data_IF_311802667733
#
_entry.id   IF_311802667733
#
_cell.length_a   1.000
_cell.length_b   1.000
_cell.length_c   1.000
_cell.angle_alpha   90.00
_cell.angle_beta   90.00
_cell.angle_gamma   90.00
#
_symmetry.space_group_name_H-M   'P 1'
#
loop_
_entity.id
_entity.type
_entity.pdbx_description
1 polymer ?
#
# COMPACT_ATOMS: atom_id res chain seq x y z
N UNK A 1 -17.18 15.61 18.88
CA UNK A 1 -16.00 14.68 18.62
C UNK A 1 -15.91 15.54 17.06
N UNK A 2 -14.93 16.54 16.90
CA UNK A 2 -14.55 16.73 15.98
C UNK A 2 -13.65 15.25 15.22
N UNK A 3 -13.78 14.54 14.23
CA UNK A 3 -13.40 13.66 13.61
C UNK A 3 -11.64 14.98 12.81
N UNK A 4 -10.70 14.47 13.57
CA UNK A 4 -9.25 14.84 13.19
C UNK A 4 -9.35 13.95 11.98
N UNK A 5 -8.99 14.86 10.76
CA UNK A 5 -8.60 14.23 9.58
C UNK A 5 -7.48 14.10 9.62
N UNK A 6 -7.19 12.95 9.48
CA UNK A 6 -6.16 11.86 9.10
C UNK A 6 -5.54 12.87 8.10
N UNK A 7 -4.09 13.25 8.86
CA UNK A 7 -3.37 14.39 7.63
C UNK A 7 -3.28 13.30 6.80
N UNK A 8 -3.81 13.58 5.38
CA UNK A 8 -3.29 13.27 3.65
C UNK A 8 -2.29 13.53 3.19
N UNK A 9 -1.25 12.66 3.19
CA UNK A 9 0.55 12.40 3.03
C UNK A 9 0.09 12.07 1.55
N UNK A 10 -0.45 13.72 0.92
CA UNK A 10 0.21 13.64 -0.90
C UNK A 10 1.39 13.87 -1.26
N UNK A 11 1.85 13.38 -2.20
CA UNK A 11 3.20 13.67 -2.54
C UNK A 11 3.44 15.45 -2.91
N UNK A 12 4.71 15.86 -2.35
CA UNK A 12 4.97 17.25 -2.70
C UNK A 12 5.20 17.31 -4.08
N UNK A 13 5.14 18.37 -4.44
CA UNK A 13 5.81 18.94 -6.46
C UNK A 13 7.28 17.95 -6.14
N UNK A 14 8.08 18.22 -5.88
CA UNK A 14 9.66 17.78 -5.42
C UNK A 14 9.68 16.41 -5.71
N UNK A 15 8.88 15.13 -5.27
CA UNK A 15 8.55 13.86 -5.06
C UNK A 15 7.82 13.33 -6.07
N UNK A 16 6.77 14.58 -6.71
CA UNK A 16 6.22 14.24 -7.74
C UNK A 16 7.20 13.67 -9.29
N UNK A 17 7.85 15.11 -8.94
CA UNK A 17 8.82 15.45 -9.87
C UNK A 17 10.07 14.37 -9.85
N UNK A 18 10.81 14.00 -9.14
CA UNK A 18 11.58 12.48 -8.68
C UNK A 18 10.52 11.42 -9.29
N UNK A 19 9.72 11.27 -8.69
CA UNK A 19 8.99 9.82 -9.14
C UNK A 19 8.85 9.90 -10.71
N UNK A 20 8.37 10.48 -11.33
CA UNK A 20 8.43 10.93 -12.94
C UNK A 20 9.61 11.18 -13.72
N UNK A 21 10.84 11.00 -13.16
CA UNK A 21 11.59 11.31 -13.66
C UNK A 21 12.45 9.80 -13.62
N UNK A 22 12.76 9.41 -12.33
CA UNK A 22 12.95 8.37 -12.57
C UNK A 22 12.16 7.04 -13.04
N UNK A 23 10.66 7.21 -12.75
CA UNK A 23 10.16 6.33 -14.07
C UNK A 23 9.93 6.52 -15.29
N UNK A 24 9.87 7.52 -15.32
CA UNK A 24 9.53 7.71 -17.00
C UNK A 24 11.52 7.49 -17.99
N UNK A 25 12.29 7.56 -17.05
CA UNK A 25 13.76 6.97 -17.37
C UNK A 25 13.67 5.42 -17.51
N UNK A 26 13.13 4.54 -16.87
CA UNK A 26 12.88 3.44 -16.75
C UNK A 26 12.13 2.81 -17.69
N UNK A 27 10.96 3.35 -18.10
CA UNK A 27 10.13 3.19 -18.82
C UNK A 27 10.53 3.02 -20.01
N UNK A 28 11.52 4.40 -20.57
CA UNK A 28 12.33 4.43 -21.96
C UNK A 28 13.28 3.47 -21.90
N UNK A 29 13.72 3.12 -20.72
CA UNK A 29 14.73 1.68 -21.16
C UNK A 29 14.19 0.46 -21.61
N UNK A 30 13.25 0.55 -21.03
CA UNK A 30 12.45 -1.30 -20.82
C UNK A 30 11.96 -1.31 -22.45
N UNK A 31 11.30 0.55 -22.59
CA UNK A 31 10.93 0.31 -24.22
C UNK A 31 12.28 0.21 -25.37
N UNK A 32 13.10 0.66 -25.31
CA UNK A 32 14.05 0.50 -25.99
C UNK A 32 14.68 -0.78 -25.83
N UNK A 33 14.58 -1.71 -25.09
CA UNK A 33 15.19 -3.04 -25.31
C UNK A 33 14.02 -4.13 -25.76
N UNK A 34 13.08 -3.66 -25.23
CA UNK A 34 11.50 -4.37 -25.84
C UNK A 34 10.82 -3.87 -27.14
N UNK A 35 11.86 -2.75 -28.12
CA UNK A 35 11.23 -2.10 -28.99
C UNK A 35 9.59 -1.68 -28.69
N UNK A 36 9.03 -1.82 -28.08
CA UNK A 36 7.94 -0.86 -27.14
C UNK A 36 7.72 0.34 -26.81
N UNK A 37 6.84 1.12 -27.52
CA UNK A 37 6.46 2.63 -27.56
C UNK A 37 6.05 2.41 -26.28
N UNK A 38 6.69 3.23 -25.11
CA UNK A 38 5.79 3.26 -23.71
C UNK A 38 5.57 4.89 -23.76
N UNK A 39 4.43 4.85 -23.54
CA UNK A 39 3.87 6.71 -23.20
C UNK A 39 4.57 7.60 -21.81
N UNK A 40 4.77 9.06 -22.20
CA UNK A 40 5.78 9.70 -20.99
C UNK A 40 4.46 9.88 -20.50
N UNK A 41 4.73 9.59 -18.79
CA UNK A 41 3.91 9.72 -17.85
C UNK A 41 3.61 11.46 -17.30
N UNK A 42 2.24 11.43 -17.12
CA UNK A 42 2.27 12.84 -16.56
C UNK A 42 1.48 13.10 -14.81
N UNK A 43 1.76 13.68 -14.48
CA UNK A 43 1.28 13.53 -12.52
C UNK A 43 0.01 14.10 -12.85
N UNK A 44 -1.13 13.38 -12.31
CA UNK A 44 -2.53 13.53 -12.37
C UNK A 44 -3.24 13.68 -10.52
N UNK A 45 -3.50 14.61 -9.92
CA UNK A 45 -3.46 14.98 -8.62
C UNK A 45 -4.84 14.11 -8.50
N UNK A 46 -5.79 14.49 -9.49
CA UNK A 46 -7.19 13.35 -9.27
C UNK A 46 -7.22 12.12 -8.93
N UNK A 47 -6.20 11.86 -9.61
CA UNK A 47 -5.96 9.91 -9.00
C UNK A 47 -5.72 9.82 -7.58
N UNK A 48 -5.25 10.46 -6.85
CA UNK A 48 -4.90 10.73 -5.31
C UNK A 48 -6.05 10.30 -4.91
N UNK A 49 -7.18 11.09 -5.60
CA UNK A 49 -8.61 11.29 -4.73
C UNK A 49 -9.17 10.18 -5.21
N UNK A 50 -9.20 9.37 -6.24
CA UNK A 50 -9.27 8.24 -6.63
C UNK A 50 -9.32 6.63 -6.51
N UNK A 51 -7.85 7.24 -5.54
CA UNK A 51 -7.46 6.03 -4.87
C UNK A 51 -7.61 6.05 -3.37
N UNK A 52 -8.07 7.42 -2.92
CA UNK A 52 -8.72 7.67 -1.47
C UNK A 52 -10.10 6.98 -1.36
N UNK A 53 -10.79 7.18 -2.68
CA UNK A 53 -12.49 6.91 -2.78
C UNK A 53 -12.76 4.89 -2.93
N UNK A 54 -11.25 4.58 -2.74
CA UNK A 54 -11.39 3.32 -3.02
C UNK A 54 -11.65 2.34 -1.42
N UNK A 55 -12.15 0.98 -1.53
CA UNK A 55 -12.73 0.49 -0.04
C UNK A 55 -11.12 0.24 0.76
N UNK A 56 -11.49 0.38 2.10
CA UNK A 56 -10.13 0.34 3.25
C UNK A 56 -9.41 -0.39 2.37
N UNK A 57 -8.07 -0.08 2.57
CA UNK A 57 -6.57 -0.78 1.99
C UNK A 57 -6.20 -2.26 2.41
N UNK A 58 -7.28 -3.02 3.79
CA UNK A 58 -7.33 -4.12 3.42
C UNK A 58 -8.40 -5.18 2.75
N UNK A 59 -8.79 -4.58 2.04
CA UNK A 59 -9.60 -5.52 0.37
C UNK A 59 -9.05 -5.80 -0.25
N UNK A 60 -8.40 -7.06 -0.31
CA UNK A 60 -7.36 -7.58 -1.06
C UNK A 60 -7.98 -7.59 -2.53
N UNK A 61 -9.09 -8.17 -2.48
CA UNK A 61 -9.88 -8.88 -3.87
C UNK A 61 -9.96 -7.32 -4.76
N UNK A 62 -9.86 -6.01 -4.07
CA UNK A 62 -10.51 -5.15 -4.92
C UNK A 62 -8.93 -4.12 -5.40
N UNK A 63 -8.19 -4.57 -4.93
CA UNK A 63 -6.92 -3.51 -4.70
C UNK A 63 -5.94 -4.10 -6.21
N UNK A 64 -5.81 -5.02 -5.84
CA UNK A 64 -5.04 -5.91 -7.11
C UNK A 64 -5.04 -5.30 -8.48
N UNK A 65 -6.49 -4.87 -8.89
CA UNK A 65 -6.28 -4.76 -10.43
C UNK A 65 -6.53 -3.45 -10.45
N UNK A 66 -6.75 -2.31 -9.33
CA UNK A 66 -6.63 -0.79 -9.75
C UNK A 66 -5.35 -0.14 -9.03
N UNK A 67 -4.63 -0.58 -7.97
CA UNK A 67 -3.32 0.37 -7.43
C UNK A 67 -2.20 -0.68 -7.77
N UNK A 68 -1.47 0.21 -7.77
CA UNK A 68 0.14 -0.08 -7.86
C UNK A 68 0.94 0.00 -6.08
N UNK A 69 1.12 -1.10 -5.61
CA UNK A 69 1.22 -1.42 -4.15
C UNK A 69 2.87 -0.78 -4.11
N UNK A 70 3.10 0.15 -2.89
CA UNK A 70 4.70 1.01 -3.48
C UNK A 70 5.81 0.26 -2.61
N UNK A 71 5.43 -0.14 -0.99
CA UNK A 71 6.00 -0.76 -0.07
C UNK A 71 5.93 -2.04 0.21
N UNK A 72 6.09 -3.26 0.12
CA UNK A 72 5.12 -4.45 0.56
C UNK A 72 6.56 -4.86 1.83
N UNK A 73 5.78 -6.02 2.83
CA UNK A 73 6.78 -7.33 3.29
C UNK A 73 7.45 -8.15 2.37
N UNK A 74 8.41 -8.92 2.68
CA UNK A 74 8.20 -10.20 1.40
C UNK A 74 7.41 -11.32 1.25
N UNK A 75 6.49 -11.43 2.33
CA UNK A 75 5.58 -12.26 2.35
C UNK A 75 4.12 -11.78 1.55
N UNK A 76 3.92 -10.26 2.08
CA UNK A 76 3.47 -9.69 0.93
C UNK A 76 3.47 -9.15 -0.06
N UNK A 77 4.80 -9.41 -0.60
CA UNK A 77 4.76 -9.53 -2.35
C UNK A 77 4.62 -10.58 -2.52
N UNK A 78 5.03 -11.81 -1.70
CA UNK A 78 4.93 -12.95 -2.25
C UNK A 78 3.52 -13.35 -2.39
N UNK A 79 2.43 -12.92 -2.09
CA UNK A 79 1.00 -12.79 -1.96
C UNK A 79 0.29 -12.07 -3.08
N UNK A 80 0.76 -11.27 -3.45
CA UNK A 80 0.64 -10.60 -4.58
C UNK A 80 1.38 -10.50 -5.93
N UNK A 81 2.62 -11.35 -5.94
CA UNK A 81 2.92 -12.12 -7.21
C UNK A 81 1.86 -13.80 -7.14
N UNK A 82 0.72 -13.99 -6.70
CA UNK A 82 0.51 -14.98 -6.73
C UNK A 82 -0.57 -14.88 -8.11
N UNK A 83 0.29 -15.18 -8.98
CA UNK A 83 -0.47 -15.55 -10.25
C UNK A 83 -0.72 -14.14 -11.04
N UNK A 84 -0.35 -12.81 -10.18
CA UNK A 84 0.68 -11.63 -11.31
C UNK A 84 1.61 -11.40 -11.04
N UNK A 85 2.14 -9.58 -11.73
CA UNK A 85 3.05 -9.10 -11.90
C UNK A 85 3.44 -8.04 -11.19
N UNK A 86 3.59 -8.26 -10.11
CA UNK A 86 3.26 -6.53 -9.12
C UNK A 86 4.20 -5.58 -9.79
N UNK A 87 3.51 -4.14 -10.12
CA UNK A 87 4.23 -3.13 -10.52
C UNK A 87 4.14 -3.50 -12.42
N UNK A 88 3.82 -3.99 -12.93
CA UNK A 88 3.42 -4.21 -14.37
C UNK A 88 2.71 -3.10 -15.22
N UNK A 89 1.39 -2.37 -14.13
CA UNK A 89 0.79 -1.38 -14.22
C UNK A 89 1.66 -0.07 -14.63
N UNK A 90 3.06 0.20 -13.95
CA UNK A 90 3.63 1.03 -13.89
C UNK A 90 4.69 1.52 -15.77
N UNK A 91 4.24 0.32 -16.27
CA UNK A 91 4.90 -0.40 -17.52
C UNK A 91 3.95 -0.77 -18.42
N UNK A 92 2.15 -0.18 -18.63
CA UNK A 92 1.55 -0.15 -19.30
C UNK A 92 1.83 0.39 -20.37
N UNK A 93 2.00 0.07 -21.82
CA UNK A 93 1.89 0.94 -23.05
C UNK A 93 1.66 2.21 -23.39
N UNK A 94 -0.01 2.53 -22.75
CA UNK A 94 -0.98 3.51 -22.79
C UNK A 94 -1.38 4.33 -21.83
N UNK A 95 -0.39 3.72 -20.58
CA UNK A 95 -0.97 4.80 -19.46
C UNK A 95 -0.10 5.62 -19.43
N UNK A 96 -0.36 7.12 -19.29
CA UNK A 96 0.25 8.44 -19.77
C UNK A 96 0.06 9.06 -18.42
N UNK A 97 -0.80 8.84 -17.33
CA UNK A 97 -1.11 9.30 -16.18
C UNK A 97 -1.06 8.61 -15.43
N UNK A 98 -0.07 9.01 -13.94
CA UNK A 98 -0.28 8.56 -12.45
C UNK A 98 -0.15 9.63 -11.92
N UNK A 99 -0.97 9.07 -10.60
CA UNK A 99 -0.79 9.59 -9.14
C UNK A 99 -0.85 8.80 -8.12
N UNK A 100 -0.08 9.02 -6.70
CA UNK A 100 0.24 8.28 -5.61
C UNK A 100 -0.43 8.71 -4.46
N UNK A 101 -0.22 8.04 -3.08
CA UNK A 101 -0.16 8.49 -1.95
C UNK A 101 0.33 7.40 -0.93
N UNK A 102 1.03 8.31 -0.37
CA UNK A 102 2.09 7.63 1.06
C UNK A 102 1.48 6.78 2.08
N UNK A 103 0.13 7.40 2.34
CA UNK A 103 -0.48 6.83 3.91
C UNK A 103 -1.28 5.77 3.21
N UNK A 104 -1.48 5.15 1.95
CA UNK A 104 -2.37 4.23 2.08
C UNK A 104 -1.52 2.79 2.10
N UNK A 105 -1.87 2.39 3.77
CA UNK A 105 -1.42 1.35 4.47
C UNK A 105 -2.54 0.00 4.60
N UNK A 106 -1.94 -0.56 4.79
CA UNK A 106 -2.85 -2.49 5.27
C UNK A 106 -1.48 -3.00 6.30
N UNK A 107 -2.21 -3.33 7.62
CA UNK A 107 -1.42 -4.58 8.58
C UNK A 107 -2.54 -5.29 8.71
N UNK A 108 -2.40 -6.60 8.63
CA UNK A 108 -3.50 -7.71 9.29
C UNK A 108 -2.77 -9.17 8.40
N UNK A 109 -3.78 -9.76 9.51
CA UNK A 109 -3.39 -11.44 9.18
C UNK A 109 -4.29 -11.55 7.72
N UNK A 110 -3.79 -12.33 6.98
CA UNK A 110 -4.19 -12.86 6.28
C UNK A 110 -4.82 -13.95 6.50
N UNK A 111 -6.31 -14.57 5.80
CA UNK A 111 -7.34 -15.48 5.72
C UNK A 111 -7.41 -16.42 4.75
N UNK A 112 -6.79 -15.86 3.56
CA UNK A 112 -7.06 -15.90 2.21
C UNK A 112 -5.74 -15.62 1.41
N UNK A 113 -5.54 -16.14 0.25
CA UNK A 113 -5.72 -17.87 0.09
C UNK A 113 -4.49 -18.81 1.41
N UNK A 114 -5.62 -19.70 1.48
CA UNK A 114 -5.10 -20.88 2.05
C UNK A 114 -3.47 -20.83 2.43
N UNK A 115 -2.29 -20.62 1.32
CA UNK A 115 -1.27 -20.79 1.51
C UNK A 115 -0.37 -20.00 2.17
N UNK A 116 -1.38 -18.77 2.70
CA UNK A 116 -0.46 -17.27 3.33
C UNK A 116 -1.79 -17.20 4.37
N UNK A 117 -2.57 -18.16 4.81
CA UNK A 117 -3.31 -18.04 5.90
C UNK A 117 -2.66 -18.04 7.48
N UNK A 118 -2.82 -17.00 8.66
CA UNK A 118 -2.09 -16.66 8.89
C UNK A 118 -0.81 -15.94 8.86
N UNK A 119 -0.74 -15.68 7.88
CA UNK A 119 0.25 -14.81 7.92
C UNK A 119 0.33 -13.14 7.83
N UNK A 120 1.28 -12.64 8.19
CA UNK A 120 1.18 -11.09 8.69
C UNK A 120 1.09 -10.17 7.54
N UNK A 121 0.55 -9.54 6.94
CA UNK A 121 0.60 -8.87 5.34
C UNK A 121 0.23 -7.31 6.08
N UNK A 122 1.49 -6.42 5.07
CA UNK A 122 1.84 -5.60 5.38
C UNK A 122 2.30 -4.62 4.21
N UNK A 123 1.43 -3.30 3.56
CA UNK A 123 2.04 -2.62 3.33
C UNK A 123 2.03 -1.46 3.20
N UNK A 124 2.23 -0.70 2.53
CA UNK A 124 1.95 1.15 2.67
C UNK A 124 2.64 1.78 0.96
N UNK A 125 1.94 2.81 1.30
CA UNK A 125 2.05 3.71 -0.14
C UNK A 125 0.98 2.65 -1.42
N UNK A 126 0.28 3.80 -2.24
CA UNK A 126 0.05 3.14 -3.56
C UNK A 126 -0.60 4.34 -4.93
N UNK A 127 0.02 3.53 -5.95
CA UNK A 127 -0.36 4.79 -6.73
C UNK A 127 -1.44 3.76 -8.23
N UNK A 128 -2.03 5.12 -8.90
CA UNK A 128 -2.64 4.99 -9.91
C UNK A 128 -2.28 5.26 -11.14
N UNK A 129 -2.66 4.48 -12.39
CA UNK A 129 -2.23 5.05 -13.58
C UNK A 129 -3.61 4.94 -14.46
N UNK A 130 -3.29 5.85 -15.56
CA UNK A 130 -4.57 6.33 -16.55
C UNK A 130 -4.36 6.01 -18.04
N UNK A 131 -4.88 5.59 -19.08
CA UNK A 131 -5.82 4.53 -19.10
C UNK A 131 -4.67 3.48 -17.97
N UNK A 132 -6.12 2.49 -17.60
CA UNK A 132 -5.68 0.97 -16.96
C UNK A 132 -5.80 -0.07 -17.61
N UNK A 133 -5.73 0.92 -19.27
CA UNK A 133 -6.05 -0.39 -20.44
C UNK A 133 -4.68 -1.64 -20.46
N UNK A 134 -4.38 -2.89 -20.47
CA UNK A 134 -3.71 -4.00 -20.31
C UNK A 134 -4.15 -4.19 -22.12
N UNK A 135 -3.22 -3.41 -22.36
CA UNK A 135 -2.94 -3.43 -24.15
C UNK A 135 -1.90 -4.00 -24.15
N UNK A 136 -1.18 -5.10 -23.63
CA UNK A 136 -0.47 -5.76 -24.59
C UNK A 136 -0.80 -6.87 -25.27
N UNK A 137 -0.19 -7.13 -26.40
CA UNK A 137 -0.89 -8.47 -26.92
C UNK A 137 0.43 -9.56 -26.64
N UNK A 138 0.02 -10.65 -26.43
CA UNK A 138 0.36 -11.52 -25.56
C UNK A 138 2.27 -11.87 -26.06
N UNK A 139 2.60 -11.20 -27.19
CA UNK A 139 4.33 -10.88 -27.50
C UNK A 139 4.47 -10.13 -26.41
N UNK A 140 3.81 -8.74 -26.45
CA UNK A 140 4.57 -7.94 -26.33
C UNK A 140 5.32 -8.21 -24.50
N UNK A 141 3.74 -8.90 -23.54
CA UNK A 141 3.49 -9.01 -22.45
C UNK A 141 5.01 -10.06 -22.17
N UNK A 142 5.16 -11.06 -23.06
CA UNK A 142 5.85 -11.57 -22.88
C UNK A 142 7.32 -10.98 -23.18
N UNK A 143 7.75 -10.32 -24.22
CA UNK A 143 9.22 -9.52 -24.31
C UNK A 143 9.21 -8.70 -22.81
N UNK A 144 8.13 -8.03 -22.34
CA UNK A 144 8.27 -7.20 -21.52
C UNK A 144 8.98 -8.33 -19.79
N UNK A 145 8.19 -9.49 -19.60
CA UNK A 145 8.45 -10.58 -18.77
C UNK A 145 9.77 -10.80 -18.84
N UNK A 146 9.79 -10.93 -19.95
CA UNK A 146 11.73 -11.63 -20.44
C UNK A 146 12.40 -10.94 -19.81
N UNK A 147 12.15 -8.93 -20.22
CA UNK A 147 13.34 -8.00 -20.10
C UNK A 147 13.49 -7.77 -18.67
N UNK A 148 12.36 -7.81 -17.78
CA UNK A 148 11.98 -7.54 -16.54
C UNK A 148 11.78 -6.51 -16.26
N UNK A 149 11.10 -6.01 -14.90
CA UNK A 149 11.12 -4.50 -14.82
C UNK A 149 11.70 -4.04 -13.17
N UNK A 150 11.93 -3.02 -12.70
CA UNK A 150 11.90 -2.08 -11.13
C UNK A 150 10.77 -2.63 -10.78
N UNK A 151 11.09 -3.31 -9.33
CA UNK A 151 10.07 -2.97 -8.38
C UNK A 151 9.23 -2.19 -8.30
N UNK A 152 8.26 -2.12 -7.20
CA UNK A 152 7.15 -0.91 -7.36
C UNK A 152 8.27 -0.22 -5.81
N UNK A 153 8.77 -1.02 -4.90
CA UNK A 153 9.66 -0.83 -4.00
C UNK A 153 10.74 0.20 -4.04
N UNK A 154 11.14 -0.03 -5.42
CA UNK A 154 12.54 1.25 -5.86
C UNK A 154 11.73 2.70 -5.86
N UNK A 155 10.58 2.73 -5.98
CA UNK A 155 9.98 4.40 -6.52
C UNK A 155 8.73 4.27 -5.19
N UNK A 156 8.47 3.47 -4.40
CA UNK A 156 7.96 4.11 -2.90
C UNK A 156 9.21 4.09 -1.91
N UNK A 157 10.40 3.71 -2.18
CA UNK A 157 11.45 4.60 -1.42
C UNK A 157 12.23 6.20 -1.82
N UNK A 158 12.09 5.83 -3.29
CA UNK A 158 12.43 7.24 -4.03
C UNK A 158 11.29 8.48 -3.70
N UNK A 159 10.54 8.80 -3.16
CA UNK A 159 9.16 9.30 -2.35
C UNK A 159 9.17 9.47 -1.02
N UNK A 160 9.96 8.48 -0.52
CA UNK A 160 9.55 8.46 1.09
C UNK A 160 8.09 7.93 2.19
N UNK A 161 8.00 6.80 0.68
CA UNK A 161 6.88 5.66 1.37
C UNK A 161 7.52 5.28 2.61
N UNK A 162 6.90 5.13 4.10
CA UNK A 162 7.32 4.69 5.27
C UNK A 162 7.63 3.44 5.11
N UNK A 163 8.23 2.71 5.66
CA UNK A 163 8.81 0.93 6.02
C UNK A 163 7.47 0.41 5.99
N UNK A 164 7.13 -0.94 5.44
CA UNK A 164 5.52 -1.62 5.97
C UNK A 164 6.02 -2.51 7.12
N UNK A 165 6.99 -2.82 7.93
CA UNK A 165 7.51 -3.04 9.07
C UNK A 165 7.47 -2.16 10.25
N UNK A 166 7.11 -0.64 10.01
CA UNK A 166 6.36 0.21 11.24
C UNK A 166 5.55 0.95 11.50
N UNK A 167 4.73 -0.28 10.69
CA UNK A 167 3.17 -0.18 10.70
C UNK A 167 2.11 -0.60 12.01
N UNK A 168 3.29 -1.72 12.65
CA UNK A 168 2.81 -2.20 13.86
C UNK A 168 2.78 -1.17 15.02
N UNK A 169 3.01 0.20 15.24
CA UNK A 169 3.32 0.68 16.39
C UNK A 169 2.82 2.03 16.51
N UNK A 170 1.55 2.06 15.51
CA UNK A 170 0.45 3.04 15.83
C UNK A 170 -0.66 2.12 15.96
N UNK A 171 -1.20 1.87 16.87
CA UNK A 171 -2.69 1.24 17.55
C UNK A 171 -2.55 0.14 17.95
N UNK A 172 -2.50 0.23 19.43
CA UNK A 172 -3.55 -0.24 20.39
C UNK A 172 -3.11 -0.07 21.82
N UNK A 173 -3.01 1.51 22.59
CA UNK A 173 -3.11 1.41 23.89
C UNK A 173 -4.24 2.01 24.10
N UNK A 174 -5.29 1.17 23.92
CA UNK A 174 -6.46 1.16 25.32
C UNK A 174 -5.90 1.36 26.65
N UNK A 175 -5.57 2.47 27.24
CA UNK A 175 -5.54 2.50 29.06
C UNK A 175 -7.21 1.91 29.36
N UNK A 176 -6.86 1.19 29.86
CA UNK A 176 -8.04 0.31 30.42
C UNK A 176 -7.92 1.33 32.01
N UNK A 177 -9.60 1.56 31.69
CA UNK A 177 -10.27 2.97 33.14
C UNK A 177 -9.69 1.83 34.64
N UNK A 178 -8.91 2.18 35.46
CA UNK A 178 -8.37 1.54 36.40
C UNK A 178 -9.81 1.76 37.30
N UNK A 179 -10.61 0.71 37.24
CA UNK A 179 -11.52 0.81 38.23
C UNK A 179 -11.19 0.87 40.31
N UNK A 180 -10.99 1.82 40.29
CA UNK A 180 -10.07 1.80 42.29
C UNK A 180 -11.50 1.45 42.98
N UNK A 181 -11.61 0.66 43.38
CA UNK A 181 -12.20 0.38 44.62
C UNK A 181 -11.17 0.08 46.15
N UNK A 182 -10.47 0.83 46.31
CA UNK A 182 -10.19 0.55 47.95
C UNK A 182 -11.48 1.06 48.51
N UNK A 183 -11.50 0.38 49.87
CA UNK A 183 -12.58 0.77 50.96
C UNK A 183 -12.01 -0.46 52.01
N UNK A 184 -11.80 0.49 53.20
CA UNK A 184 -10.91 0.24 54.14
C UNK A 184 -11.61 -1.42 55.25
N UNK A 185 -10.73 -1.90 55.89
CA UNK A 185 -10.66 -2.45 57.15
C UNK A 185 -10.50 -1.99 58.44
N UNK A 186 -11.99 -2.22 59.00
CA UNK A 186 -12.10 -1.34 60.27
C UNK A 186 -12.94 -2.53 61.49
N UNK A 187 -12.17 -3.01 62.17
CA UNK A 187 -13.02 -3.95 63.52
C UNK A 187 -13.62 -3.93 64.02
N UNK A 188 -13.82 -4.63 65.23
CA UNK A 188 -14.50 -5.06 66.11
C UNK A 188 -16.00 -5.32 66.27
N UNK A 189 -16.80 -6.47 67.29
CA UNK A 189 -16.53 -7.16 68.06
C UNK A 189 -17.72 -7.16 68.65
N UNK A 190 -17.92 -8.57 69.05
CA UNK A 190 -18.93 -9.28 70.58
C UNK A 190 -20.45 -9.97 70.18
N UNK A 191 -19.80 -10.70 70.12
CA UNK A 191 -21.47 -11.11 70.99
C UNK A 191 -22.69 -11.99 70.40
N UNK A 192 -23.13 -13.80 71.40
CA UNK A 192 -23.94 -14.29 71.40
C UNK A 192 -24.98 -14.59 70.38
N UNK A 193 -25.12 -16.25 70.07
CA UNK A 193 -25.66 -16.86 70.98
C UNK A 193 -27.53 -16.67 70.95
N UNK A 194 -27.97 -17.13 69.86
CA UNK A 194 -29.34 -18.22 70.78
C UNK A 194 -30.18 -18.37 69.31
#
# INVERSE_FOLDING_TARGET
>A
IEFSATHVICLTTEEQNKLLAELNKDRQELGKKTGIKLEILKYNAQLEDDIRKLSSPCSYNFLMSQLIILRTTDVTLALLSDQMHPGIQFFYRYASQIGCVKDFACSKIATWPEKFNGTHVQFSGACMVQPRLIAWDGEELNKTIANGWPRPDKYGKLIGVGDPYQVTNEVFTTSVPEASTGNEEATNSSGNIL
#
